data_IF_725344506718
#
_entry.id   IF_725344506718
#
_cell.length_a   1.000
_cell.length_b   1.000
_cell.length_c   1.000
_cell.angle_alpha   90.00
_cell.angle_beta   90.00
_cell.angle_gamma   90.00
#
_symmetry.space_group_name_H-M   'P 1'
#
loop_
_entity.id
_entity.type
_entity.pdbx_description
1 polymer ?
#
# COMPACT_ATOMS: atom_id res chain seq x y z
N UNK A 1 -40.63 24.44 25.02
CA UNK A 1 -39.84 25.17 23.66
C UNK A 1 -38.87 24.68 23.08
N UNK A 2 -39.28 23.61 22.13
CA UNK A 2 -37.77 23.67 21.20
C UNK A 2 -36.90 22.55 21.53
N UNK A 3 -36.90 21.54 21.35
CA UNK A 3 -35.95 19.93 21.54
C UNK A 3 -35.14 20.26 20.17
N UNK A 4 -33.88 20.79 20.08
CA UNK A 4 -33.34 20.70 18.98
C UNK A 4 -32.49 19.53 18.78
N UNK A 5 -33.02 18.63 17.85
CA UNK A 5 -32.25 17.18 17.48
C UNK A 5 -31.45 17.40 16.26
N UNK A 6 -29.86 16.91 16.75
CA UNK A 6 -29.04 17.54 15.57
C UNK A 6 -28.50 16.09 15.07
N UNK A 7 -29.88 15.96 14.00
CA UNK A 7 -29.18 14.91 13.29
C UNK A 7 -27.67 14.82 12.44
N UNK A 8 -26.99 13.79 12.88
CA UNK A 8 -25.37 13.69 12.22
C UNK A 8 -25.95 12.83 11.15
N UNK A 9 -25.41 14.10 9.91
CA UNK A 9 -25.26 12.97 8.54
C UNK A 9 -23.76 12.24 9.14
N UNK A 10 -25.25 10.43 8.28
CA UNK A 10 -23.79 9.72 8.03
C UNK A 10 -23.45 10.21 6.98
N UNK A 11 -21.75 10.04 7.07
CA UNK A 11 -21.04 10.17 5.57
C UNK A 11 -20.54 8.83 5.43
N UNK A 12 -21.75 8.20 4.38
CA UNK A 12 -21.36 7.23 3.49
C UNK A 12 -20.09 7.04 2.56
N UNK A 13 -19.22 6.83 2.78
CA UNK A 13 -18.05 6.69 2.56
C UNK A 13 -18.70 5.80 1.12
N UNK A 14 -18.47 6.03 -0.43
CA UNK A 14 -18.76 4.96 -0.93
C UNK A 14 -18.16 4.22 -1.40
N UNK A 15 -17.46 3.30 -0.99
CA UNK A 15 -16.56 2.19 -0.57
C UNK A 15 -16.15 1.97 -2.39
N UNK A 16 -16.92 1.97 -3.19
CA UNK A 16 -17.18 1.38 -4.77
C UNK A 16 -15.91 2.12 -5.53
N UNK A 17 -14.93 2.87 -5.37
CA UNK A 17 -14.21 3.47 -6.46
C UNK A 17 -12.62 2.64 -5.64
N UNK A 18 -12.43 1.92 -4.42
CA UNK A 18 -11.46 1.46 -3.79
C UNK A 18 -11.11 -0.09 -4.71
N UNK A 19 -10.55 0.45 -5.85
CA UNK A 19 -9.91 -0.93 -6.89
C UNK A 19 -10.83 -2.06 -6.83
N UNK A 20 -11.37 -2.56 -8.48
CA UNK A 20 -11.92 -3.17 -8.67
C UNK A 20 -10.72 -4.78 -9.12
N UNK A 21 -11.06 -4.74 -7.67
CA UNK A 21 -10.65 -6.76 -7.25
C UNK A 21 -11.91 -7.16 -6.93
N UNK A 22 -12.92 -8.08 -7.51
CA UNK A 22 -14.09 -8.73 -6.48
C UNK A 22 -14.02 -9.33 -5.70
N UNK A 23 -14.90 -8.67 -4.50
CA UNK A 23 -14.51 -9.27 -3.06
C UNK A 23 -15.76 -10.06 -3.14
N UNK A 24 -15.89 -11.22 -2.99
CA UNK A 24 -16.57 -12.83 -1.89
C UNK A 24 -16.40 -12.47 -0.61
N UNK A 25 -16.95 -11.14 0.30
CA UNK A 25 -17.12 -11.75 1.75
C UNK A 25 -17.63 -12.60 2.06
N UNK A 26 -16.78 -13.35 3.24
CA UNK A 26 -17.95 -13.95 4.07
C UNK A 26 -17.25 -14.33 5.19
N UNK A 27 -17.59 -13.55 6.54
CA UNK A 27 -16.92 -14.40 7.81
C UNK A 27 -17.68 -15.50 8.23
N UNK A 28 -16.53 -16.18 8.52
CA UNK A 28 -17.11 -16.83 9.84
C UNK A 28 -16.12 -17.57 10.73
N UNK A 29 -15.82 -17.19 11.68
CA UNK A 29 -15.05 -18.65 13.06
C UNK A 29 -15.61 -19.82 12.68
N UNK A 30 -14.88 -20.73 13.00
CA UNK A 30 -15.04 -22.33 13.17
C UNK A 30 -13.79 -22.94 12.99
N UNK A 31 -13.29 -23.63 14.22
CA UNK A 31 -12.38 -24.66 14.05
C UNK A 31 -12.47 -25.99 13.51
N UNK A 32 -12.61 -26.75 12.60
CA UNK A 32 -12.21 -28.53 12.68
C UNK A 32 -11.65 -28.36 11.55
N UNK A 33 -10.44 -29.40 11.58
CA UNK A 33 -9.82 -30.50 10.42
C UNK A 33 -10.71 -31.68 10.25
N UNK A 34 -10.19 -32.17 9.23
CA UNK A 34 -9.34 -32.26 8.36
C UNK A 34 -9.99 -32.42 6.79
N UNK A 35 -8.86 -32.19 6.01
CA UNK A 35 -8.94 -33.15 4.43
C UNK A 35 -10.15 -32.78 3.81
N UNK A 36 -10.32 -31.36 2.81
CA UNK A 36 -10.91 -31.33 1.24
C UNK A 36 -9.73 -30.39 0.51
N UNK A 37 -9.90 -30.73 -0.28
CA UNK A 37 -9.08 -30.54 -1.55
C UNK A 37 -9.32 -28.89 -1.74
N UNK A 38 -8.14 -28.29 -1.82
CA UNK A 38 -7.79 -26.95 -1.81
C UNK A 38 -8.12 -26.24 -3.61
N UNK A 39 -9.61 -25.38 -3.42
CA UNK A 39 -10.30 -25.14 -4.38
C UNK A 39 -10.42 -23.47 -4.03
N UNK A 40 -9.41 -22.47 -3.66
CA UNK A 40 -9.78 -20.75 -3.67
C UNK A 40 -8.42 -20.45 -4.41
N UNK A 41 -7.89 -21.40 -5.82
CA UNK A 41 -7.23 -20.39 -6.29
C UNK A 41 -8.06 -19.11 -6.58
N UNK A 42 -7.73 -18.23 -6.03
CA UNK A 42 -7.80 -16.69 -5.85
C UNK A 42 -8.16 -16.49 -7.41
N UNK A 43 -9.18 -16.18 -8.28
CA UNK A 43 -9.43 -15.72 -9.87
C UNK A 43 -8.33 -14.52 -9.98
N UNK A 44 -7.18 -15.40 -10.82
CA UNK A 44 -5.87 -14.61 -10.46
C UNK A 44 -6.28 -13.66 -11.83
N UNK A 45 -6.07 -12.39 -11.65
CA UNK A 45 -6.20 -11.27 -13.02
C UNK A 45 -5.58 -11.82 -14.02
N UNK A 46 -4.85 -12.89 -14.10
CA UNK A 46 -4.08 -13.36 -15.25
C UNK A 46 -3.85 -15.24 -14.96
N UNK A 47 -4.65 -15.86 -15.45
CA UNK A 47 -4.72 -17.19 -15.12
C UNK A 47 -4.00 -18.10 -15.33
N UNK A 48 -2.78 -17.68 -16.45
CA UNK A 48 -1.96 -18.29 -17.47
C UNK A 48 -0.17 -18.05 -16.14
N UNK A 49 -0.71 -17.02 -15.34
CA UNK A 49 0.05 -16.91 -14.40
C UNK A 49 -0.15 -18.01 -12.74
N UNK A 50 1.04 -18.62 -12.37
CA UNK A 50 1.30 -19.07 -10.80
C UNK A 50 1.25 -17.88 -9.94
N UNK A 51 0.55 -17.84 -8.98
CA UNK A 51 1.09 -16.44 -7.85
C UNK A 51 1.83 -17.32 -6.52
N UNK A 52 3.24 -17.18 -6.72
CA UNK A 52 4.25 -17.25 -5.97
C UNK A 52 4.26 -16.90 -4.66
N UNK A 53 3.57 -15.42 -4.74
CA UNK A 53 4.17 -14.73 -3.62
C UNK A 53 2.29 -13.93 -3.43
N UNK A 54 2.20 -13.53 -2.02
CA UNK A 54 0.95 -12.57 -1.54
C UNK A 54 1.29 -11.83 -0.68
N UNK A 55 1.50 -10.36 -0.79
CA UNK A 55 1.04 -9.78 0.61
C UNK A 55 -0.30 -9.71 1.06
N UNK A 56 -1.05 -9.84 1.92
CA UNK A 56 -2.50 -9.46 2.35
C UNK A 56 -2.62 -8.68 2.78
N UNK A 57 -1.90 -7.67 3.27
CA UNK A 57 -1.43 -6.20 3.94
C UNK A 57 -1.47 -4.89 3.04
N UNK A 58 -1.17 -5.32 1.42
CA UNK A 58 -1.29 -4.59 0.61
C UNK A 58 -2.31 -3.43 0.22
N UNK A 59 -3.81 -3.98 0.87
CA UNK A 59 -4.87 -3.08 0.65
C UNK A 59 -4.71 -2.09 1.72
N UNK A 60 -4.28 -2.24 2.70
CA UNK A 60 -4.02 -0.85 3.71
C UNK A 60 -3.01 -0.25 3.37
N UNK A 61 -1.94 -0.22 2.80
CA UNK A 61 -0.86 0.48 2.77
C UNK A 61 -1.39 1.08 1.02
N UNK A 62 -1.96 0.25 -0.06
CA UNK A 62 -3.25 1.30 -0.79
C UNK A 62 -4.15 2.30 -0.01
N UNK A 63 -4.65 2.51 0.72
CA UNK A 63 -5.14 3.28 1.18
C UNK A 63 -4.83 4.25 2.46
N UNK A 64 -3.68 3.99 2.73
CA UNK A 64 -2.84 4.70 3.30
C UNK A 64 -2.76 5.97 2.96
N UNK A 65 -1.63 5.60 1.54
CA UNK A 65 -1.11 6.25 0.38
C UNK A 65 -2.44 6.91 -0.01
N UNK A 66 -3.57 6.63 -0.71
CA UNK A 66 -4.77 7.60 -0.75
C UNK A 66 -5.60 8.41 -0.01
N UNK A 67 -5.08 8.06 1.61
CA UNK A 67 -5.59 9.15 2.32
C UNK A 67 -4.41 10.39 2.93
N UNK A 68 -3.22 10.16 2.92
CA UNK A 68 -1.67 10.78 2.50
C UNK A 68 -2.41 11.85 1.37
N UNK A 69 -2.23 11.11 0.64
CA UNK A 69 -2.69 12.22 -0.70
C UNK A 69 -3.80 13.71 -0.65
N UNK A 70 -4.91 12.63 0.05
CA UNK A 70 -6.07 13.46 0.00
C UNK A 70 -5.77 14.88 1.18
N UNK A 71 -4.81 14.07 2.07
CA UNK A 71 -4.88 14.88 3.35
C UNK A 71 -3.71 16.31 2.88
N UNK A 72 -2.77 15.75 1.75
CA UNK A 72 -1.53 16.67 1.34
C UNK A 72 -2.43 17.81 0.37
N UNK A 73 -3.71 17.00 -0.44
CA UNK A 73 -4.35 17.60 -0.95
C UNK A 73 -5.24 18.63 -0.08
N UNK A 74 -5.76 18.54 0.81
CA UNK A 74 -6.81 19.24 1.51
C UNK A 74 -6.05 20.62 2.98
N UNK A 75 -4.55 20.04 2.88
CA UNK A 75 -3.87 20.78 3.49
C UNK A 75 -3.16 21.92 2.59
N UNK A 76 -3.18 21.74 1.92
CA UNK A 76 -2.55 22.77 0.34
C UNK A 76 -3.41 23.91 -0.31
N UNK A 77 -4.81 23.84 0.23
CA UNK A 77 -6.09 24.23 -0.12
C UNK A 77 -6.28 24.95 1.53
N UNK A 78 -6.18 24.75 2.51
CA UNK A 78 -6.22 24.74 3.95
C UNK A 78 -5.50 26.47 4.29
N UNK A 79 -4.22 25.63 4.02
CA UNK A 79 -3.34 27.10 4.61
C UNK A 79 -3.32 28.57 3.50
N UNK A 80 -3.66 28.48 2.55
CA UNK A 80 -3.63 29.53 1.64
C UNK A 80 -5.50 30.46 1.83
N UNK A 81 -6.38 29.52 2.32
CA UNK A 81 -7.84 29.64 2.88
C UNK A 81 -7.46 30.50 3.65
N UNK A 82 -6.90 29.63 4.58
CA UNK A 82 -6.97 30.41 6.14
C UNK A 82 -5.99 31.56 6.20
N UNK A 83 -4.98 31.73 5.38
CA UNK A 83 -4.32 33.12 5.46
C UNK A 83 -5.06 34.19 4.96
N UNK A 84 -5.80 33.91 3.70
CA UNK A 84 -7.10 34.69 2.82
C UNK A 84 -8.15 35.40 4.16
N UNK A 85 -8.44 34.30 4.43
CA UNK A 85 -9.45 34.80 5.87
C UNK A 85 -8.93 35.48 6.67
N UNK A 86 -7.52 35.85 6.86
CA UNK A 86 -7.10 36.47 8.39
C UNK A 86 -6.52 37.68 7.70
N UNK A 87 -6.46 37.99 6.39
CA UNK A 87 -6.23 39.16 5.88
C UNK A 87 -7.43 40.09 5.61
N UNK A 88 -9.03 39.30 5.39
CA UNK A 88 -9.89 40.07 5.21
C UNK A 88 -10.38 39.63 6.86
N UNK A 89 -9.69 39.67 7.92
CA UNK A 89 -9.93 39.79 9.24
C UNK A 89 -11.15 39.16 9.89
N UNK A 90 -11.77 38.43 9.19
CA UNK A 90 -12.53 37.45 9.73
C UNK A 90 -12.40 36.68 10.42
N UNK A 91 -10.89 35.90 10.31
CA UNK A 91 -10.44 35.01 11.55
C UNK A 91 -9.41 35.74 12.20
N UNK A 92 -8.90 35.63 13.47
CA UNK A 92 -8.02 36.51 14.43
C UNK A 92 -6.44 35.49 13.50
N UNK A 93 -5.29 36.90 13.43
CA UNK A 93 -4.21 35.97 12.80
C UNK A 93 -4.18 35.09 13.98
N UNK A 94 -4.13 35.08 15.43
CA UNK A 94 -3.38 33.97 16.36
C UNK A 94 -3.89 32.23 15.61
N UNK A 95 -5.39 32.01 15.83
CA UNK A 95 -5.51 30.66 15.19
C UNK A 95 -5.64 30.15 13.99
N UNK A 96 -5.30 31.64 13.28
CA UNK A 96 -5.00 30.86 11.46
C UNK A 96 -3.37 30.60 11.61
N UNK A 97 -2.45 31.40 11.88
CA UNK A 97 -1.23 30.68 12.07
C UNK A 97 -0.82 29.43 12.55
N UNK A 98 -1.26 29.46 14.21
CA UNK A 98 -1.49 27.99 15.22
C UNK A 98 -2.34 26.93 14.18
N UNK A 99 -3.20 27.32 13.32
CA UNK A 99 -3.72 26.12 12.43
C UNK A 99 -2.85 25.85 11.28
N UNK A 100 -2.30 26.65 10.98
CA UNK A 100 -1.34 26.44 9.37
C UNK A 100 -0.21 25.92 9.97
N UNK A 101 0.39 26.03 11.25
CA UNK A 101 1.49 25.08 11.58
C UNK A 101 1.30 23.57 11.84
N UNK A 102 0.22 23.42 12.90
CA UNK A 102 -0.48 21.81 13.24
C UNK A 102 -0.76 21.78 11.54
N UNK A 103 -1.24 21.59 10.82
CA UNK A 103 -1.66 21.03 9.22
C UNK A 103 -0.89 20.60 8.30
N UNK A 104 0.53 21.83 8.45
CA UNK A 104 1.44 21.62 7.79
C UNK A 104 2.69 20.36 8.40
N UNK A 105 2.96 21.04 9.83
CA UNK A 105 3.75 19.45 10.63
C UNK A 105 2.86 18.54 10.51
N UNK A 106 1.54 18.27 10.45
CA UNK A 106 0.91 16.86 10.51
C UNK A 106 0.67 16.35 8.86
N UNK A 107 1.13 17.43 7.77
CA UNK A 107 1.17 16.85 6.07
C UNK A 107 2.77 16.21 6.45
N UNK A 108 3.39 16.83 6.95
CA UNK A 108 4.98 16.84 6.61
C UNK A 108 5.43 15.57 7.44
N UNK A 109 4.90 15.06 8.50
CA UNK A 109 4.68 13.76 9.35
C UNK A 109 4.38 13.09 8.19
N UNK A 110 3.25 13.05 7.83
CA UNK A 110 2.78 12.37 7.04
C UNK A 110 3.76 11.44 5.67
N UNK A 111 4.12 12.86 4.85
CA UNK A 111 4.92 12.14 4.07
C UNK A 111 6.12 11.38 4.03
N UNK A 112 6.81 11.68 5.42
CA UNK A 112 7.92 11.14 6.02
C UNK A 112 7.71 9.56 6.14
N UNK A 113 6.31 9.55 6.79
CA UNK A 113 5.80 8.11 6.87
C UNK A 113 5.40 7.43 5.88
N UNK A 114 4.96 7.95 4.84
CA UNK A 114 4.84 7.59 3.17
C UNK A 114 6.01 7.30 3.12
N UNK A 115 6.37 7.83 2.59
CA UNK A 115 8.16 7.72 2.35
C UNK A 115 8.77 6.80 2.57
N UNK A 116 8.36 6.00 3.96
CA UNK A 116 8.90 4.43 4.03
C UNK A 116 8.29 4.04 3.64
N UNK A 117 6.86 3.41 3.92
CA UNK A 117 6.01 2.86 3.51
C UNK A 117 5.78 3.20 2.00
N UNK A 118 6.96 3.14 1.05
CA UNK A 118 6.52 3.28 -0.71
C UNK A 118 7.50 2.17 -0.99
N UNK A 119 6.60 1.81 -2.39
CA UNK A 119 7.74 1.16 -3.50
C UNK A 119 7.32 -0.85 -2.87
N UNK A 120 6.34 -0.86 -2.16
CA UNK A 120 5.72 -2.18 -1.68
C UNK A 120 5.20 -3.13 -2.81
N UNK A 121 5.82 -4.34 -2.41
CA UNK A 121 5.48 -5.43 -3.53
C UNK A 121 4.56 -6.14 -3.38
N UNK A 122 3.24 -6.42 -3.99
CA UNK A 122 2.02 -6.82 -2.95
C UNK A 122 1.64 -8.25 -3.83
N UNK A 123 2.22 -8.80 -5.09
CA UNK A 123 1.98 -9.96 -5.28
C UNK A 123 2.80 -10.33 -6.47
N UNK A 124 3.21 -11.63 -6.81
CA UNK A 124 4.67 -11.67 -7.57
C UNK A 124 4.00 -13.22 -8.26
N UNK A 125 4.11 -12.58 -9.39
CA UNK A 125 3.32 -14.21 -10.49
C UNK A 125 4.51 -14.69 -11.19
N UNK A 126 4.57 -15.68 -11.76
CA UNK A 126 5.48 -16.43 -12.20
C UNK A 126 4.77 -17.12 -13.25
N UNK A 127 5.45 -17.26 -14.49
CA UNK A 127 5.05 -17.96 -16.42
C UNK A 127 6.12 -18.43 -16.77
N UNK A 128 6.38 -19.71 -16.94
CA UNK A 128 7.25 -20.67 -17.72
C UNK A 128 8.64 -20.41 -17.48
N UNK A 129 8.99 -20.38 -16.31
CA UNK A 129 10.45 -20.50 -15.69
C UNK A 129 11.07 -19.20 -16.09
N UNK A 130 10.61 -17.82 -17.00
CA UNK A 130 11.82 -17.25 -17.40
C UNK A 130 11.11 -15.69 -17.39
N UNK A 131 9.63 -15.77 -17.32
CA UNK A 131 8.89 -14.35 -17.20
C UNK A 131 8.23 -14.48 -16.05
N UNK A 132 8.16 -13.57 -15.23
CA UNK A 132 7.52 -13.22 -13.88
C UNK A 132 7.19 -11.68 -14.11
N UNK A 133 5.74 -11.42 -13.50
CA UNK A 133 5.14 -10.08 -13.69
C UNK A 133 5.05 -10.15 -11.88
N UNK A 134 5.79 -8.79 -11.28
CA UNK A 134 5.43 -8.23 -9.95
C UNK A 134 4.79 -6.99 -9.96
N UNK A 135 3.78 -7.09 -9.27
CA UNK A 135 2.55 -5.99 -8.74
C UNK A 135 2.99 -5.43 -7.99
N UNK A 136 3.25 -4.22 -7.87
CA UNK A 136 3.29 -3.29 -6.54
C UNK A 136 3.08 -1.94 -6.84
N UNK A 137 2.82 -1.37 -5.70
CA UNK A 137 2.05 0.08 -5.16
C UNK A 137 3.28 0.75 -5.11
N UNK A 138 2.87 1.97 -5.86
CA UNK A 138 3.43 3.43 -6.30
C UNK A 138 3.24 4.27 -4.67
N UNK A 139 4.36 5.43 -4.53
CA UNK A 139 3.75 6.25 -3.91
C UNK A 139 2.63 7.02 -3.61
N UNK A 140 1.64 6.74 -4.54
CA UNK A 140 0.56 7.30 -5.07
C UNK A 140 -0.44 6.55 -4.46
N UNK A 141 -0.71 5.31 -4.00
CA UNK A 141 -1.22 4.45 -3.96
C UNK A 141 -2.09 3.73 -5.46
N UNK A 142 -1.37 3.89 -6.18
CA UNK A 142 -1.74 3.18 -7.82
C UNK A 142 -0.94 1.50 -7.56
N UNK A 143 -1.89 0.77 -7.86
CA UNK A 143 -1.33 -0.56 -8.30
C UNK A 143 -0.32 -0.46 -9.45
N UNK A 144 0.55 -0.99 -9.94
CA UNK A 144 1.46 -0.88 -10.61
C UNK A 144 1.65 -2.64 -10.71
N UNK A 145 1.62 -3.18 -12.70
CA UNK A 145 2.26 -4.38 -12.32
C UNK A 145 3.37 -4.43 -13.56
N UNK A 146 4.68 -5.07 -13.64
CA UNK A 146 5.85 -4.71 -14.60
C UNK A 146 6.14 -6.22 -14.64
N UNK A 147 6.32 -6.44 -16.24
CA UNK A 147 7.20 -7.69 -16.51
C UNK A 147 8.19 -7.53 -16.58
N UNK A 148 9.17 -8.48 -16.39
CA UNK A 148 10.21 -8.45 -15.91
C UNK A 148 10.67 -10.15 -15.79
N UNK A 149 11.66 -10.78 -16.63
CA UNK A 149 12.88 -11.38 -16.28
C UNK A 149 13.26 -11.40 -15.69
N UNK A 150 13.93 -12.94 -14.82
CA UNK A 150 14.48 -13.14 -13.93
C UNK A 150 15.67 -13.00 -13.96
N UNK A 151 16.70 -12.83 -15.17
CA UNK A 151 17.86 -12.43 -15.12
C UNK A 151 17.81 -10.66 -14.92
N UNK A 152 16.67 -10.13 -14.57
CA UNK A 152 17.04 -8.63 -14.82
C UNK A 152 16.76 -8.56 -13.53
N UNK A 153 16.18 -9.28 -12.29
CA UNK A 153 15.97 -9.14 -11.25
C UNK A 153 17.27 -9.59 -10.40
N UNK A 154 18.08 -8.08 -10.01
CA UNK A 154 19.01 -8.16 -8.84
C UNK A 154 18.76 -7.97 -7.66
N UNK A 155 18.45 -9.31 -6.70
CA UNK A 155 18.49 -8.76 -5.38
C UNK A 155 19.15 -8.19 -4.88
N UNK A 156 19.16 -6.92 -3.63
CA UNK A 156 20.41 -6.30 -2.98
C UNK A 156 21.08 -7.70 -2.06
N UNK A 157 21.93 -7.83 -2.81
CA UNK A 157 22.55 -8.33 -1.79
C UNK A 157 23.23 -7.38 -0.12
N UNK A 158 22.87 -8.19 0.81
CA UNK A 158 22.76 -8.04 2.08
C UNK A 158 23.38 -6.37 2.13
N UNK A 159 22.70 -5.21 2.50
CA UNK A 159 22.97 -3.90 3.48
C UNK A 159 23.68 -4.52 4.81
N UNK A 160 25.00 -4.80 4.94
CA UNK A 160 25.74 -5.25 6.18
C UNK A 160 24.92 -4.57 6.83
N UNK A 161 24.56 -5.69 8.31
CA UNK A 161 24.18 -4.98 9.76
C UNK A 161 23.01 -3.68 9.99
N UNK A 162 21.68 -4.23 9.26
CA UNK A 162 20.43 -3.16 9.87
C UNK A 162 19.61 -4.16 10.43
N UNK A 163 18.60 -3.94 11.41
CA UNK A 163 17.44 -4.51 12.03
C UNK A 163 16.38 -4.32 10.82
N UNK A 164 16.79 -3.45 9.67
CA UNK A 164 15.71 -3.41 8.58
C UNK A 164 15.61 -4.31 7.88
N UNK A 165 16.44 -4.98 7.15
CA UNK A 165 16.74 -6.16 6.92
C UNK A 165 15.58 -7.63 7.29
N UNK A 166 15.98 -7.57 8.94
CA UNK A 166 14.94 -8.48 8.98
C UNK A 166 13.05 -8.14 8.66
N UNK A 167 12.60 -7.02 8.14
CA UNK A 167 11.69 -6.71 7.77
C UNK A 167 11.09 -6.74 6.32
N UNK A 168 12.18 -6.09 5.56
CA UNK A 168 11.94 -6.66 4.16
C UNK A 168 12.83 -6.31 3.60
N UNK A 169 13.60 -6.97 2.45
CA UNK A 169 14.61 -6.93 1.26
C UNK A 169 14.13 -6.03 0.06
N UNK A 170 15.65 -5.06 -0.20
CA UNK A 170 15.27 -4.46 -1.39
C UNK A 170 15.39 -5.33 -2.83
N UNK A 171 14.62 -5.47 -3.65
CA UNK A 171 14.86 -5.20 -4.89
C UNK A 171 15.04 -5.13 -6.16
N UNK A 172 16.25 -4.79 -7.22
CA UNK A 172 16.66 -3.71 -7.95
C UNK A 172 16.00 -4.82 -9.29
N UNK A 173 15.59 -3.91 -10.27
CA UNK A 173 14.56 -4.78 -11.85
C UNK A 173 15.79 -3.51 -12.55
N UNK A 174 15.99 -4.04 -13.33
CA UNK A 174 16.91 -3.07 -14.22
C UNK A 174 15.84 -2.05 -15.10
N UNK A 175 14.44 -2.43 -15.37
CA UNK A 175 13.69 -1.82 -16.07
C UNK A 175 13.11 -0.48 -14.86
N UNK A 176 13.19 -0.64 -13.46
CA UNK A 176 12.86 0.59 -12.63
C UNK A 176 14.48 1.19 -11.88
N UNK A 177 13.90 2.37 -12.08
CA UNK A 177 14.90 3.25 -11.12
C UNK A 177 15.16 3.03 -9.76
N UNK A 178 14.15 2.82 -9.01
CA UNK A 178 13.90 2.70 -7.70
C UNK A 178 13.87 1.31 -7.02
N UNK A 179 14.29 1.40 -6.01
CA UNK A 179 14.51 -0.31 -5.68
C UNK A 179 12.87 -0.59 -4.73
N UNK A 180 12.36 -1.92 -5.08
CA UNK A 180 10.76 -2.66 -4.97
C UNK A 180 11.28 -3.27 -2.98
N UNK A 181 10.17 -2.68 -2.33
CA UNK A 181 10.05 -3.61 -0.88
C UNK A 181 9.89 -4.73 -1.12
N UNK A 182 10.22 -5.61 -0.73
CA UNK A 182 9.78 -7.31 -0.84
C UNK A 182 9.66 -7.57 1.09
N UNK A 183 8.36 -7.56 1.46
CA UNK A 183 8.22 -8.09 3.03
C UNK A 183 8.09 -9.47 3.30
N UNK A 184 8.94 -10.60 3.09
CA UNK A 184 8.87 -11.95 2.93
C UNK A 184 8.38 -12.15 4.49
N UNK A 185 9.00 -11.82 5.36
CA UNK A 185 7.92 -12.71 6.60
C UNK A 185 6.41 -12.43 7.42
N UNK A 186 6.01 -11.34 6.38
CA UNK A 186 4.22 -11.19 6.70
C UNK A 186 3.53 -11.38 4.88
N UNK A 187 3.99 -12.16 4.61
CA UNK A 187 3.24 -12.11 3.10
C UNK A 187 3.25 -13.94 2.84
N UNK A 188 2.20 -14.50 2.19
CA UNK A 188 1.69 -15.82 2.09
C UNK A 188 2.59 -16.15 0.97
N UNK A 189 3.58 -17.31 0.79
CA UNK A 189 4.34 -17.92 -0.43
C UNK A 189 3.68 -19.00 -0.26
N UNK A 190 3.08 -19.30 -1.79
CA UNK A 190 2.83 -20.29 -1.69
C UNK A 190 3.59 -21.48 -2.12
N UNK A 191 4.73 -21.09 -3.15
CA UNK A 191 5.52 -21.90 -3.63
C UNK A 191 7.48 -21.25 -3.48
N UNK A 192 7.95 -21.50 -2.14
CA UNK A 192 9.44 -21.36 -1.91
C UNK A 192 10.39 -21.94 -2.77
N UNK A 193 10.09 -22.70 -3.48
CA UNK A 193 10.97 -23.27 -4.14
C UNK A 193 11.55 -22.27 -5.57
N UNK A 194 9.84 -21.81 -5.91
CA UNK A 194 10.43 -20.79 -6.90
C UNK A 194 10.60 -19.70 -6.51
N UNK A 195 10.30 -19.19 -5.39
CA UNK A 195 10.80 -18.04 -4.57
C UNK A 195 12.24 -17.66 -4.47
N UNK A 196 12.80 -18.75 -3.98
CA UNK A 196 14.37 -19.38 -3.99
C UNK A 196 14.94 -19.15 -5.55
N UNK A 197 14.71 -19.82 -6.15
CA UNK A 197 14.86 -19.27 -7.66
C UNK A 197 15.42 -18.14 -8.01
N UNK A 198 13.79 -17.09 -7.97
CA UNK A 198 13.80 -15.82 -8.45
C UNK A 198 15.23 -14.71 -7.66
N UNK A 199 14.71 -15.22 -6.34
CA UNK A 199 15.56 -14.07 -5.16
C UNK A 199 16.61 -14.60 -4.59
N UNK A 200 16.80 -15.42 -4.76
CA UNK A 200 17.99 -16.25 -4.64
C UNK A 200 17.72 -16.84 -2.63
N UNK A 201 18.31 -16.90 -1.82
CA UNK A 201 18.53 -17.45 -0.29
C UNK A 201 17.90 -16.24 0.50
N UNK A 202 16.16 -16.52 0.73
CA UNK A 202 15.73 -15.50 1.43
C UNK A 202 15.42 -15.77 3.37
N UNK A 203 15.99 -16.62 3.26
CA UNK A 203 16.14 -16.58 5.07
C UNK A 203 17.27 -16.38 5.77
#
# INVERSE_FOLDING_TARGET
MLRSSYRINHFKIHIKFLCQIPIKEKQTLQQKSPTIKNKNVTESKYPEYEIIYRFPYIKYICLFHKSKRNMLITSGLMIPLMFFLSQENIISEIPATFTSIIVSGFALSLYLTGKLFSNQIGIIYFKDNESIRIAYVNEWGKRIDIDTSINDIKPLESLSSSIANKHFKNIYIGSLKHPLKLYVNYGIISNKEKLVSVFGDYE
#
